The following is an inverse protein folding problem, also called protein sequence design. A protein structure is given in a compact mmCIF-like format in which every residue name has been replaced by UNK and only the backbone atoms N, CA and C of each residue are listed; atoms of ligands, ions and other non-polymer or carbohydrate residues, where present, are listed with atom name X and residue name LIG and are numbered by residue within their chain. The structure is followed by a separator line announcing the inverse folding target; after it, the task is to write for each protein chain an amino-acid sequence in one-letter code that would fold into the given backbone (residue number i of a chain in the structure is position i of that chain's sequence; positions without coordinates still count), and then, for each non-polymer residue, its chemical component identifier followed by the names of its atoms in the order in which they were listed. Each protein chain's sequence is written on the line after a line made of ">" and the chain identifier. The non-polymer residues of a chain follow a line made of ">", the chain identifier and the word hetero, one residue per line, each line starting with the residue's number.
data_IF_006084753669
#
_entry.id   IF_006084753669
#
_cell.length_a   1.000
_cell.length_b   1.000
_cell.length_c   1.000
_cell.angle_alpha   90.00
_cell.angle_beta   90.00
_cell.angle_gamma   90.00
#
_symmetry.space_group_name_H-M   'P 1'
#
loop_
_entity.id
_entity.type
_entity.pdbx_description
1 polymer ?
#
# COMPACT_ATOMS: atom_id res chain seq x y z
N UNK A 1 5.00 42.61 38.70
CA UNK A 1 4.91 41.61 37.75
C UNK A 1 5.81 42.13 36.23
N UNK A 2 7.10 41.11 36.17
CA UNK A 2 7.88 41.44 35.47
C UNK A 2 7.44 41.11 33.92
N UNK A 3 7.45 42.07 32.92
CA UNK A 3 7.24 42.18 31.46
C UNK A 3 8.31 41.02 30.94
N UNK A 4 7.85 40.12 30.92
CA UNK A 4 8.53 39.22 29.93
C UNK A 4 9.25 39.95 28.67
N UNK A 5 10.13 39.84 28.57
CA UNK A 5 11.16 40.51 27.44
C UNK A 5 10.62 40.27 26.22
N UNK A 6 10.83 41.14 25.31
CA UNK A 6 9.91 40.71 23.80
C UNK A 6 11.02 39.63 23.27
N UNK A 7 12.24 39.46 23.53
CA UNK A 7 12.86 38.23 23.06
C UNK A 7 11.82 37.05 23.71
N UNK A 8 11.67 36.88 25.17
CA UNK A 8 11.35 35.51 25.81
C UNK A 8 9.96 35.46 25.16
N UNK A 9 9.05 36.69 25.01
CA UNK A 9 8.01 36.10 24.03
C UNK A 9 7.87 35.85 22.39
N UNK A 10 9.17 36.15 21.51
CA UNK A 10 9.07 35.40 20.54
C UNK A 10 10.14 34.12 20.70
N UNK A 11 10.73 33.86 21.42
CA UNK A 11 11.47 32.70 21.67
C UNK A 11 10.03 31.22 22.38
N UNK A 12 9.02 31.79 23.57
CA UNK A 12 7.85 30.90 23.42
C UNK A 12 6.86 31.13 22.45
N UNK A 13 6.57 31.75 21.45
CA UNK A 13 6.04 31.60 20.27
C UNK A 13 6.47 30.65 19.26
N UNK A 14 7.58 30.67 18.98
CA UNK A 14 8.78 30.08 18.01
C UNK A 14 8.57 28.88 18.22
N UNK A 15 9.03 28.54 19.87
CA UNK A 15 8.71 26.66 20.65
C UNK A 15 7.32 26.40 20.04
N UNK A 16 6.07 27.23 20.32
CA UNK A 16 4.75 26.69 20.29
C UNK A 16 4.33 26.61 18.61
N UNK A 17 5.04 27.68 17.65
CA UNK A 17 5.11 26.59 16.29
C UNK A 17 5.52 25.63 16.35
N UNK A 18 6.82 25.44 16.57
CA UNK A 18 8.12 23.89 16.37
C UNK A 18 6.81 23.01 16.82
N UNK A 19 6.35 23.29 17.85
CA UNK A 19 5.36 22.33 18.37
C UNK A 19 4.38 21.66 17.56
N UNK A 20 3.21 22.68 17.35
CA UNK A 20 2.30 22.73 16.30
C UNK A 20 2.48 22.05 14.83
N UNK A 21 3.61 22.62 14.42
CA UNK A 21 4.28 21.86 13.17
C UNK A 21 4.82 20.53 13.19
N UNK A 22 5.32 20.04 13.98
CA UNK A 22 5.40 18.61 14.86
C UNK A 22 4.33 17.48 15.12
N UNK A 23 3.03 18.33 15.36
CA UNK A 23 1.79 17.46 15.53
C UNK A 23 1.60 17.53 14.21
N UNK A 24 1.68 18.17 13.17
CA UNK A 24 0.64 18.32 12.28
C UNK A 24 1.77 17.36 11.17
N UNK A 25 3.03 17.08 11.17
CA UNK A 25 3.94 16.41 10.71
C UNK A 25 3.44 14.63 10.95
N UNK A 26 3.21 14.78 11.94
CA UNK A 26 2.89 13.35 13.03
C UNK A 26 1.68 12.94 12.38
N UNK A 27 0.39 13.94 12.16
CA UNK A 27 -0.70 13.63 11.87
C UNK A 27 -0.53 13.15 9.98
N UNK A 28 0.06 13.87 9.53
CA UNK A 28 0.40 13.84 7.93
C UNK A 28 0.96 12.27 7.46
N UNK A 29 1.96 11.85 8.44
CA UNK A 29 2.68 10.85 8.56
C UNK A 29 1.62 9.17 8.80
N UNK A 30 0.53 10.12 9.90
CA UNK A 30 -0.53 8.82 10.36
C UNK A 30 -1.40 8.68 9.23
N UNK A 31 -1.85 9.72 8.62
CA UNK A 31 -2.78 9.94 7.48
C UNK A 31 -2.68 9.14 5.85
N UNK A 32 -1.53 9.28 5.80
CA UNK A 32 -0.19 9.05 4.52
C UNK A 32 -0.20 7.24 4.67
N UNK A 33 0.19 6.67 6.21
CA UNK A 33 0.47 5.24 6.53
C UNK A 33 -0.96 4.70 6.42
N UNK A 34 -2.02 5.47 7.04
CA UNK A 34 -3.34 5.02 6.91
C UNK A 34 -4.02 4.58 5.45
N UNK A 35 -4.01 5.58 4.66
CA UNK A 35 -3.93 5.73 3.23
C UNK A 35 -3.86 4.70 2.54
N UNK A 36 -2.20 4.59 2.31
CA UNK A 36 -2.07 3.50 2.03
C UNK A 36 -2.01 2.25 2.18
N UNK A 37 -2.25 1.40 3.57
CA UNK A 37 -2.61 0.27 4.26
C UNK A 37 -4.29 0.52 3.81
N UNK A 38 -5.04 1.28 3.56
CA UNK A 38 -6.80 1.36 3.14
C UNK A 38 -6.48 0.47 1.39
N UNK A 39 -5.78 1.34 0.43
CA UNK A 39 -5.67 1.14 -0.60
C UNK A 39 -5.03 0.01 -1.31
N UNK A 40 -4.21 -0.43 -0.60
CA UNK A 40 -3.87 -2.47 -0.35
C UNK A 40 -4.53 -2.80 0.34
N UNK A 41 -5.31 -2.87 0.88
CA UNK A 41 -6.51 -3.81 2.04
C UNK A 41 -7.60 -3.79 0.37
N UNK A 42 -7.84 -2.66 0.21
CA UNK A 42 -8.94 -2.59 -1.42
C UNK A 42 -8.45 -3.33 -2.49
N UNK A 43 -7.40 -3.44 -2.81
CA UNK A 43 -6.63 -4.24 -4.11
C UNK A 43 -6.81 -5.74 -3.48
N UNK A 44 -6.25 -5.60 -2.20
CA UNK A 44 -6.40 -7.46 -1.75
C UNK A 44 -7.57 -8.37 -1.74
N UNK A 45 -8.82 -7.07 -1.33
CA UNK A 45 -10.11 -7.85 -1.27
C UNK A 45 -10.32 -7.75 -2.90
N UNK A 46 -10.07 -6.88 -3.93
CA UNK A 46 -10.35 -6.81 -5.33
C UNK A 46 -10.72 -8.01 -5.70
N UNK A 47 -9.12 -8.86 -5.36
CA UNK A 47 -8.45 -9.86 -6.06
C UNK A 47 -9.41 -11.27 -5.65
N UNK A 48 -9.26 -11.22 -4.06
CA UNK A 48 -10.26 -12.38 -3.66
C UNK A 48 -11.72 -12.11 -3.96
N UNK A 49 -12.30 -11.32 -3.93
CA UNK A 49 -14.24 -11.08 -3.50
C UNK A 49 -14.49 -10.67 -5.23
N UNK A 50 -13.70 -10.22 -6.33
CA UNK A 50 -14.35 -9.53 -7.57
C UNK A 50 -15.33 -10.65 -8.34
N UNK A 51 -16.33 -10.25 -8.61
CA UNK A 51 -17.25 -10.68 -9.29
C UNK A 51 -17.10 -10.51 -10.59
N UNK A 52 -15.94 -9.79 -11.15
CA UNK A 52 -15.45 -9.67 -12.45
C UNK A 52 -13.99 -10.60 -12.77
N UNK A 53 -13.86 -11.93 -13.00
CA UNK A 53 -12.20 -12.55 -13.17
C UNK A 53 -11.42 -11.92 -13.85
N UNK A 54 -11.74 -11.18 -15.24
CA UNK A 54 -10.67 -10.68 -16.47
C UNK A 54 -10.41 -9.32 -15.86
N UNK A 55 -11.16 -8.55 -14.78
CA UNK A 55 -10.38 -7.50 -14.00
C UNK A 55 -8.90 -7.76 -12.75
N UNK A 56 -9.87 -8.86 -12.29
CA UNK A 56 -9.00 -9.60 -11.26
C UNK A 56 -7.80 -9.90 -11.70
N UNK A 57 -7.57 -10.93 -12.95
CA UNK A 57 -6.61 -11.34 -13.81
C UNK A 57 -5.81 -10.26 -14.36
N UNK A 58 -6.24 -9.06 -14.79
CA UNK A 58 -5.50 -7.57 -15.53
C UNK A 58 -4.77 -7.28 -14.18
N UNK A 59 -5.11 -7.12 -13.44
CA UNK A 59 -5.00 -6.59 -11.88
C UNK A 59 -3.77 -7.47 -11.51
N UNK A 60 -3.89 -8.80 -10.89
CA UNK A 60 -2.82 -9.63 -10.80
C UNK A 60 -1.42 -9.82 -11.85
N UNK A 61 -1.96 -9.72 -12.86
CA UNK A 61 -0.81 -9.43 -13.82
C UNK A 61 -0.05 -8.10 -14.07
N UNK A 62 -0.59 -7.14 -13.77
CA UNK A 62 0.08 -5.85 -13.32
C UNK A 62 1.02 -5.82 -12.31
N UNK A 63 0.24 -6.24 -10.91
CA UNK A 63 0.66 -6.45 -9.30
C UNK A 63 2.59 -7.46 -9.75
N UNK A 64 2.28 -8.58 -10.25
CA UNK A 64 3.30 -8.92 -10.98
C UNK A 64 4.49 -8.24 -11.45
N UNK A 65 4.12 -7.97 -12.26
CA UNK A 65 5.17 -7.06 -13.04
C UNK A 65 5.67 -5.48 -12.13
N UNK A 66 5.02 -4.86 -11.72
CA UNK A 66 5.04 -3.76 -10.95
C UNK A 66 5.53 -3.65 -9.62
N UNK A 67 5.52 -4.76 -8.87
CA UNK A 67 5.67 -4.88 -7.30
C UNK A 67 7.33 -5.31 -7.63
N UNK A 68 7.72 -6.28 -8.54
CA UNK A 68 9.07 -6.43 -7.86
C UNK A 68 10.03 -5.16 -8.38
N UNK A 69 9.65 -3.97 -9.10
CA UNK A 69 10.24 -3.01 -9.38
C UNK A 69 9.58 -2.12 -8.22
N UNK A 70 8.99 -1.97 -7.22
CA UNK A 70 8.60 -0.85 -6.61
C UNK A 70 8.99 -1.67 -5.06
N UNK A 71 8.86 -2.90 -5.03
CA UNK A 71 9.83 -3.64 -3.54
C UNK A 71 11.43 -3.99 -3.63
N UNK A 72 12.32 -2.77 -2.81
CA UNK A 72 13.04 -2.53 -2.77
C UNK A 72 14.06 -3.42 -2.12
N UNK A 73 13.58 -4.01 -1.08
CA UNK A 73 14.02 -4.87 0.19
C UNK A 73 13.63 -6.48 -0.40
N UNK A 74 14.24 -6.94 0.00
CA UNK A 74 14.27 -8.98 -0.40
C UNK A 74 13.20 -9.40 0.67
N UNK A 75 12.94 -9.13 2.01
CA UNK A 75 12.13 -9.16 2.82
C UNK A 75 10.45 -8.76 2.70
N UNK A 76 10.52 -7.78 1.74
CA UNK A 76 9.50 -7.28 1.58
C UNK A 76 8.85 -8.41 0.39
N UNK A 77 9.82 -8.71 -0.38
CA UNK A 77 9.22 -9.15 -1.58
C UNK A 77 8.85 -10.91 -1.16
N UNK A 78 9.19 -11.36 0.27
CA UNK A 78 8.59 -12.70 0.69
C UNK A 78 7.30 -12.09 0.89
N UNK A 79 7.31 -11.22 1.55
CA UNK A 79 6.09 -11.15 1.83
C UNK A 79 4.62 -11.06 1.02
N UNK A 80 4.78 -10.62 -0.69
CA UNK A 80 4.08 -10.85 -1.75
C UNK A 80 4.15 -12.24 -2.63
N UNK A 81 5.31 -13.11 -1.85
CA UNK A 81 5.26 -14.14 -2.81
C UNK A 81 4.54 -15.12 -3.37
N UNK A 82 3.02 -14.98 -2.51
CA UNK A 82 2.04 -16.00 -2.89
C UNK A 82 1.09 -14.98 -4.02
N UNK A 83 1.39 -13.96 -4.04
CA UNK A 83 0.90 -12.86 -5.17
C UNK A 83 1.83 -12.71 -5.97
N UNK A 84 2.90 -12.58 -6.41
CA UNK A 84 3.74 -12.91 -7.24
C UNK A 84 4.43 -14.14 -7.85
N UNK A 85 3.68 -15.38 -7.36
CA UNK A 85 4.07 -16.62 -7.22
C UNK A 85 2.60 -17.78 -7.43
N UNK A 86 1.79 -16.67 -8.06
CA UNK A 86 0.29 -17.61 -9.19
C UNK A 86 0.27 -17.35 -10.27
N UNK A 87 1.15 -17.82 -11.56
CA UNK A 87 0.73 -18.12 -12.48
C UNK A 87 0.71 -19.10 -13.35
N UNK A 88 0.18 -19.74 -12.44
CA UNK A 88 0.78 -21.18 -13.18
C UNK A 88 -0.62 -22.44 -12.63
N UNK A 89 -1.80 -21.62 -12.12
CA UNK A 89 -3.12 -22.76 -11.79
C UNK A 89 -4.58 -21.54 -12.48
N UNK A 90 -4.06 -21.89 -13.85
CA UNK A 90 -5.62 -22.19 -14.88
C UNK A 90 -5.19 -22.10 -16.26
N UNK A 91 -4.40 -23.25 -16.64
CA UNK A 91 -4.27 -23.69 -18.38
C UNK A 91 -4.02 -25.29 -17.83
N UNK A 92 -5.59 -26.09 -17.32
CA UNK A 92 -5.51 -27.39 -17.81
C UNK A 92 -6.98 -27.58 -17.68
N UNK A 93 -8.32 -27.34 -18.30
CA UNK A 93 -9.30 -27.65 -18.72
C UNK A 93 -9.81 -27.35 -20.36
N UNK A 94 -8.97 -28.25 -21.11
CA UNK A 94 -8.60 -27.85 -22.09
C UNK A 94 -8.14 -28.59 -23.24
N UNK A 95 -8.30 -30.10 -23.28
CA UNK A 95 -8.29 -31.18 -24.15
C UNK A 95 -8.65 -32.31 -23.19
N UNK A 96 -10.19 -32.95 -23.73
CA UNK A 96 -10.21 -34.49 -23.25
C UNK A 96 -10.54 -34.28 -25.43
N UNK A 97 -9.71 -34.80 -25.89
CA UNK A 97 -10.14 -35.04 -27.13
C UNK A 97 -10.75 -36.54 -27.03
N UNK A 98 -11.69 -36.30 -27.96
CA UNK A 98 -12.14 -37.59 -29.45
C UNK A 98 -11.73 -38.83 -28.74
N UNK A 99 -12.66 -39.84 -28.45
CA UNK A 99 -12.68 -41.25 -28.56
C UNK A 99 -14.53 -41.78 -28.45
N UNK A 100 -14.87 -42.31 -29.63
CA UNK A 100 -15.16 -43.57 -30.40
C UNK A 100 -16.27 -43.96 -30.15
N UNK A 101 -16.99 -44.28 -31.21
CA UNK A 101 -18.02 -45.23 -31.73
C UNK A 101 -19.38 -45.21 -31.51
#
# INVERSE_FOLDING_TARGET
>A
MARKTIEERLAQLDAQRAALKARLSKQERANDTRRKVLLGALVLHRLENSNDPDFTKRLGDWLRRELPGFLTRDGDKELFADLLGKAADTQTAGSAGEASS
#
